data_IF_609137875568
#
_entry.id   IF_609137875568
#
_cell.length_a   1.000
_cell.length_b   1.000
_cell.length_c   1.000
_cell.angle_alpha   90.00
_cell.angle_beta   90.00
_cell.angle_gamma   90.00
#
_symmetry.space_group_name_H-M   'P 1'
#
loop_
_entity.id
_entity.type
_entity.pdbx_description
1 polymer ?
#
# COMPACT_ATOMS: atom_id res chain seq x y z
N UNK A 1 -22.74 -1.33 -20.10
CA UNK A 1 -21.66 -1.26 -19.79
C UNK A 1 -21.50 -1.82 -21.31
N UNK A 2 -20.54 -1.57 -22.04
CA UNK A 2 -20.48 -2.26 -23.63
C UNK A 2 -19.67 -3.47 -23.43
N UNK A 3 -19.42 -4.53 -24.54
CA UNK A 3 -18.42 -5.32 -24.40
C UNK A 3 -17.44 -4.95 -24.29
N UNK A 4 -16.58 -3.82 -24.96
CA UNK A 4 -15.26 -3.36 -25.09
C UNK A 4 -14.82 -2.67 -23.35
N UNK A 5 -15.66 -2.24 -22.59
CA UNK A 5 -15.31 -1.77 -21.06
C UNK A 5 -15.57 -3.30 -20.37
N UNK A 6 -16.30 -3.95 -20.59
CA UNK A 6 -16.09 -5.36 -19.92
C UNK A 6 -14.74 -6.04 -19.80
N UNK A 7 -14.05 -6.05 -21.17
CA UNK A 7 -12.69 -6.33 -21.59
C UNK A 7 -11.80 -6.10 -21.03
N UNK A 8 -11.44 -4.90 -21.09
CA UNK A 8 -11.28 -4.06 -20.78
C UNK A 8 -10.27 -3.90 -18.99
N UNK A 9 -12.14 -4.11 -18.42
CA UNK A 9 -11.51 -4.33 -16.87
C UNK A 9 -11.14 -5.54 -16.42
N UNK A 10 -11.71 -7.29 -17.17
CA UNK A 10 -11.14 -7.98 -17.24
C UNK A 10 -9.54 -7.86 -17.34
N UNK A 11 -9.30 -7.45 -18.59
CA UNK A 11 -7.93 -7.25 -18.67
C UNK A 11 -7.11 -6.82 -17.53
N UNK A 12 -7.30 -5.72 -17.15
CA UNK A 12 -7.22 -4.78 -16.24
C UNK A 12 -6.75 -5.71 -14.66
N UNK A 13 -7.88 -6.19 -14.57
CA UNK A 13 -8.42 -6.91 -13.44
C UNK A 13 -7.09 -8.31 -12.85
N UNK A 14 -6.76 -9.10 -14.41
CA UNK A 14 -6.09 -10.22 -14.61
C UNK A 14 -4.35 -9.47 -14.50
N UNK A 15 -4.00 -8.46 -15.01
CA UNK A 15 -3.02 -7.54 -15.24
C UNK A 15 -2.66 -7.48 -13.85
N UNK A 16 -3.40 -7.18 -13.02
CA UNK A 16 -2.93 -6.31 -11.68
C UNK A 16 -2.80 -7.47 -10.79
N UNK A 17 -3.38 -8.52 -10.38
CA UNK A 17 -3.01 -9.87 -9.95
C UNK A 17 -1.57 -10.23 -10.10
N UNK A 18 -1.42 -10.90 -11.71
CA UNK A 18 -0.40 -11.14 -12.05
C UNK A 18 1.02 -9.75 -11.97
N UNK A 19 0.77 -8.74 -11.96
CA UNK A 19 1.99 -7.92 -11.81
C UNK A 19 1.95 -7.61 -10.22
N UNK A 20 0.78 -7.76 -9.42
CA UNK A 20 1.06 -7.95 -7.92
C UNK A 20 1.76 -9.02 -7.16
N UNK A 21 0.88 -9.85 -8.41
CA UNK A 21 2.01 -10.84 -7.60
C UNK A 21 3.18 -11.31 -7.94
N UNK A 22 3.62 -11.12 -8.82
CA UNK A 22 5.18 -10.62 -9.22
C UNK A 22 5.92 -9.81 -8.68
N UNK A 23 5.36 -9.14 -7.98
CA UNK A 23 5.75 -7.50 -7.41
C UNK A 23 6.30 -8.09 -6.17
N UNK A 24 5.18 -8.81 -4.94
CA UNK A 24 5.33 -9.34 -3.80
C UNK A 24 6.41 -10.76 -4.14
N UNK A 25 6.58 -11.66 -5.06
CA UNK A 25 7.45 -12.51 -5.11
C UNK A 25 8.63 -11.84 -5.13
N UNK A 26 8.96 -11.28 -5.89
CA UNK A 26 10.63 -10.90 -6.38
C UNK A 26 11.06 -9.41 -5.90
N UNK A 27 10.25 -8.44 -5.54
CA UNK A 27 10.20 -7.52 -4.69
C UNK A 27 10.33 -7.21 -3.51
N UNK A 28 9.34 -8.07 -2.60
CA UNK A 28 9.05 -8.16 -1.36
C UNK A 28 10.55 -8.16 -0.31
N UNK A 29 10.63 -9.55 -0.92
CA UNK A 29 11.45 -10.48 -0.33
C UNK A 29 13.06 -9.77 -0.01
N UNK A 30 13.24 -9.60 -1.28
CA UNK A 30 14.49 -8.60 -0.70
C UNK A 30 14.73 -7.39 0.09
N UNK A 31 13.47 -6.50 -0.19
CA UNK A 31 13.42 -5.61 0.32
C UNK A 31 13.00 -5.95 2.14
N UNK A 32 12.84 -7.05 2.22
CA UNK A 32 12.38 -7.67 3.74
C UNK A 32 13.91 -7.90 4.36
N UNK A 33 14.84 -8.44 3.62
CA UNK A 33 16.43 -9.20 4.00
C UNK A 33 17.14 -7.56 4.11
N UNK A 34 16.89 -6.80 2.83
CA UNK A 34 17.73 -5.07 3.20
C UNK A 34 17.43 -4.49 4.50
N UNK A 35 15.99 -4.43 4.59
CA UNK A 35 15.26 -3.84 6.07
C UNK A 35 15.71 -4.53 7.75
N UNK A 36 16.30 -6.08 7.01
CA UNK A 36 16.22 -6.29 8.58
C UNK A 36 17.92 -6.44 8.07
N UNK A 37 18.92 -6.48 7.61
CA UNK A 37 20.40 -6.41 7.81
C UNK A 37 20.68 -4.67 8.06
N UNK A 38 19.97 -3.85 7.60
CA UNK A 38 20.37 -2.28 7.53
C UNK A 38 19.62 -1.78 8.57
N UNK A 39 18.63 -2.52 9.15
CA UNK A 39 17.69 -1.91 10.53
C UNK A 39 16.45 -0.65 9.56
N UNK A 40 16.79 -0.24 8.61
CA UNK A 40 16.53 0.90 7.61
C UNK A 40 14.98 0.57 7.48
N UNK A 41 13.84 0.80 8.12
CA UNK A 41 12.39 0.09 8.08
C UNK A 41 11.97 0.81 6.99
N UNK A 42 12.54 2.54 6.42
CA UNK A 42 12.50 3.38 5.73
C UNK A 42 12.37 2.42 4.34
N UNK A 43 13.15 1.76 4.18
CA UNK A 43 12.90 1.05 2.85
C UNK A 43 11.80 0.39 2.83
N UNK A 44 11.28 -0.74 3.77
CA UNK A 44 9.86 -1.05 3.54
C UNK A 44 8.80 -0.36 3.13
N UNK A 45 8.42 1.03 3.76
CA UNK A 45 7.59 2.36 3.70
C UNK A 45 7.72 2.28 2.16
N UNK A 46 9.13 2.46 0.76
CA UNK A 46 9.14 3.11 -0.47
C UNK A 46 8.73 1.72 -1.44
N UNK A 47 9.16 0.43 -1.01
CA UNK A 47 8.67 -0.89 -1.47
C UNK A 47 6.94 -0.89 -1.26
N UNK A 48 6.97 -0.97 -0.41
CA UNK A 48 4.79 -0.80 0.07
C UNK A 48 4.56 0.77 -1.06
N UNK A 49 4.88 1.73 -1.30
CA UNK A 49 4.37 2.43 -2.07
C UNK A 49 4.75 2.07 -3.38
N UNK A 50 5.69 1.73 -3.99
CA UNK A 50 6.07 1.83 -5.34
C UNK A 50 4.74 0.48 -5.92
N UNK A 51 5.28 -0.41 -5.09
CA UNK A 51 3.81 -1.49 -5.01
C UNK A 51 2.57 -1.27 -5.55
N UNK A 52 2.10 -0.30 -4.33
CA UNK A 52 0.50 -0.11 -4.38
C UNK A 52 0.60 0.95 -5.21
N UNK A 53 1.62 2.09 -5.79
CA UNK A 53 0.97 2.70 -6.62
C UNK A 53 0.88 1.69 -7.88
N UNK A 54 1.72 1.34 -8.59
CA UNK A 54 1.72 0.28 -9.58
C UNK A 54 0.22 -0.66 -9.64
N UNK A 55 -0.18 -1.41 -8.70
CA UNK A 55 -1.44 -2.16 -8.64
C UNK A 55 -2.76 -0.76 -8.72
N UNK A 56 -2.89 0.56 -8.25
CA UNK A 56 -3.28 1.56 -8.48
C UNK A 56 -3.80 2.05 -9.91
N UNK A 57 -2.19 2.23 -10.67
CA UNK A 57 -2.37 2.28 -12.19
C UNK A 57 -2.31 1.16 -12.90
N UNK A 58 -2.29 -0.02 -12.36
CA UNK A 58 -2.83 -1.16 -13.01
C UNK A 58 -4.35 -1.41 -13.14
N UNK A 59 -4.25 -1.09 -12.16
CA UNK A 59 -5.93 -1.55 -12.09
C UNK A 59 -6.76 0.20 -12.47
N UNK A 60 -6.26 0.96 -13.33
CA UNK A 60 -6.10 2.08 -13.36
C UNK A 60 -7.22 2.80 -12.61
N UNK A 61 -7.41 2.92 -11.28
CA UNK A 61 -8.13 3.64 -10.50
C UNK A 61 -7.56 5.50 -10.66
N UNK A 62 -7.87 6.18 -10.58
CA UNK A 62 -7.83 7.90 -10.82
C UNK A 62 -8.34 7.98 -9.62
N UNK A 63 -7.52 9.13 -8.90
CA UNK A 63 -7.88 9.55 -7.60
C UNK A 63 -7.16 11.28 -7.60
N UNK A 64 -8.49 12.10 -7.24
CA UNK A 64 -8.43 13.55 -7.23
C UNK A 64 -8.22 13.39 -5.46
N UNK A 65 -7.76 14.54 -5.19
CA UNK A 65 -7.57 14.71 -3.69
C UNK A 65 -7.83 15.95 -3.15
N UNK A 66 -8.58 16.20 -2.14
CA UNK A 66 -8.71 17.47 -1.84
C UNK A 66 -8.25 17.88 -0.49
N UNK A 67 -7.61 18.69 0.41
CA UNK A 67 -7.20 19.28 1.90
C UNK A 67 -5.95 18.84 2.04
N UNK A 68 -5.07 18.05 1.14
CA UNK A 68 -3.58 17.42 1.41
C UNK A 68 -2.90 18.62 2.46
N UNK A 69 -3.05 19.24 1.62
CA UNK A 69 -2.26 20.49 3.31
C UNK A 69 -2.52 20.29 4.80
N UNK A 70 -3.55 19.93 5.29
CA UNK A 70 -4.58 19.47 6.15
C UNK A 70 -3.43 18.47 7.08
N UNK A 71 -2.75 17.91 5.93
CA UNK A 71 -1.70 16.57 6.77
C UNK A 71 -0.92 17.34 7.68
N UNK A 72 -0.69 16.78 9.23
CA UNK A 72 0.24 17.16 9.96
C UNK A 72 1.29 16.41 9.74
N UNK A 73 2.57 16.79 9.63
CA UNK A 73 3.69 15.75 9.84
C UNK A 73 4.51 16.34 10.70
N UNK A 74 4.24 17.82 11.73
CA UNK A 74 5.09 18.11 12.77
C UNK A 74 4.51 17.52 14.27
N UNK A 75 2.90 16.72 14.14
CA UNK A 75 2.82 16.05 15.78
C UNK A 75 1.96 15.04 15.44
N UNK A 76 1.70 14.32 16.25
CA UNK A 76 1.00 13.01 16.41
C UNK A 76 -0.47 13.14 15.90
N UNK A 77 -0.86 12.40 15.25
CA UNK A 77 -2.59 12.98 14.32
C UNK A 77 -2.74 11.43 14.50
N UNK A 78 -3.72 11.57 14.24
CA UNK A 78 -4.55 9.93 13.82
C UNK A 78 -5.65 10.56 13.07
N UNK A 79 -5.81 10.11 11.92
CA UNK A 79 -6.33 10.27 10.67
C UNK A 79 -7.44 9.05 10.71
N UNK A 80 -8.46 9.06 10.86
CA UNK A 80 -9.84 8.75 10.92
C UNK A 80 -10.35 8.58 8.97
N UNK A 81 -10.50 7.29 8.35
CA UNK A 81 -11.26 7.44 7.40
C UNK A 81 -12.73 6.65 7.29
N UNK A 82 -13.64 7.00 6.57
CA UNK A 82 -14.87 5.97 6.25
C UNK A 82 -14.35 4.50 5.72
N UNK A 83 -14.40 3.31 5.91
CA UNK A 83 -13.92 2.49 5.56
C UNK A 83 -15.52 1.76 4.57
N UNK A 84 -15.59 2.35 3.22
CA UNK A 84 -16.29 2.12 2.28
C UNK A 84 -15.80 0.48 1.26
N UNK A 85 -14.19 0.65 1.41
CA UNK A 85 -13.47 -0.56 0.55
C UNK A 85 -12.34 -0.91 0.89
N UNK A 86 -11.58 -1.67 0.59
CA UNK A 86 -10.30 -2.17 0.42
C UNK A 86 -9.23 -1.67 -0.19
N UNK A 87 -9.87 -0.74 -1.06
CA UNK A 87 -8.97 0.35 -1.85
C UNK A 87 -8.37 1.40 -0.99
N UNK A 88 -9.23 1.74 -0.02
CA UNK A 88 -8.48 3.45 0.86
C UNK A 88 -7.62 3.00 1.29
N UNK A 89 -6.66 2.60 2.35
CA UNK A 89 -5.71 2.31 3.06
C UNK A 89 -4.60 2.31 1.98
N UNK A 90 -4.64 1.62 0.63
CA UNK A 90 -3.74 1.85 0.07
C UNK A 90 -3.70 3.10 -0.67
N UNK A 91 -4.69 3.54 -0.85
CA UNK A 91 -4.82 5.27 -1.47
C UNK A 91 -4.32 5.97 -0.80
N UNK A 92 -4.44 5.80 0.83
CA UNK A 92 -3.93 6.92 1.63
C UNK A 92 -2.93 6.45 2.26
N UNK A 93 -2.39 5.78 1.89
CA UNK A 93 -1.08 5.32 2.13
C UNK A 93 0.02 5.50 0.94
N UNK A 94 -0.59 5.88 -0.20
CA UNK A 94 0.06 6.57 -1.23
C UNK A 94 0.07 8.36 -0.90
N UNK A 95 -0.76 8.98 -0.57
CA UNK A 95 -0.91 10.26 -0.27
C UNK A 95 -0.32 10.63 0.46
N UNK A 96 -0.17 9.81 1.85
CA UNK A 96 0.26 10.03 3.05
C UNK A 96 2.04 9.79 3.05
N UNK A 97 2.91 9.59 1.59
CA UNK A 97 4.32 9.62 1.58
C UNK A 97 4.85 10.34 2.44
N UNK A 98 4.29 11.83 2.58
CA UNK A 98 5.61 12.66 3.07
C UNK A 98 5.30 12.20 4.81
N UNK A 99 4.63 11.72 5.34
CA UNK A 99 5.10 11.15 6.69
C UNK A 99 5.88 9.81 6.29
N UNK A 100 6.05 9.71 5.92
CA UNK A 100 6.87 8.16 5.86
C UNK A 100 8.42 8.36 6.82
N UNK A 101 9.16 8.12 7.67
CA UNK A 101 8.78 6.11 8.06
C UNK A 101 8.06 6.19 9.24
N UNK A 102 7.23 7.63 9.32
CA UNK A 102 6.24 7.96 10.96
C UNK A 102 5.03 7.57 10.38
N UNK A 103 4.38 7.01 9.56
CA UNK A 103 2.75 6.47 9.01
C UNK A 103 3.10 5.31 9.62
N UNK A 104 1.84 5.15 10.90
CA UNK A 104 1.35 3.85 11.22
C UNK A 104 0.16 3.51 10.81
N UNK A 105 -0.21 2.56 10.21
CA UNK A 105 -1.56 1.62 9.96
C UNK A 105 -1.70 1.08 11.13
N UNK A 106 -3.32 1.11 11.42
CA UNK A 106 -4.22 0.29 11.80
C UNK A 106 -4.68 -0.63 11.19
N UNK A 107 -4.75 -1.86 11.72
CA UNK A 107 -4.93 -3.11 10.74
C UNK A 107 -5.30 -4.20 11.30
N UNK A 108 -6.10 -4.97 10.70
CA UNK A 108 -7.17 -6.26 10.90
C UNK A 108 -6.22 -7.29 11.76
N UNK A 109 -5.82 -8.24 12.47
CA UNK A 109 -5.07 -8.67 13.24
C UNK A 109 -5.32 -10.03 12.17
N UNK A 110 -6.15 -10.74 11.05
CA UNK A 110 -6.22 -11.58 9.95
C UNK A 110 -5.10 -11.28 8.99
N UNK A 111 -5.19 -9.93 8.74
CA UNK A 111 -3.49 -9.71 7.92
C UNK A 111 -2.10 -10.05 8.13
N UNK A 112 -2.08 -10.32 9.70
CA UNK A 112 -0.54 -10.44 9.86
C UNK A 112 -0.26 -12.10 10.08
N UNK A 113 -1.26 -12.46 9.43
CA UNK A 113 -1.29 -14.23 8.63
C UNK A 113 -0.92 -14.40 7.53
N UNK A 114 -0.53 -13.06 6.57
CA UNK A 114 -0.06 -13.16 5.71
C UNK A 114 1.45 -13.33 5.27
N UNK A 115 2.19 -14.29 5.01
CA UNK A 115 3.72 -14.51 5.01
C UNK A 115 4.51 -13.46 5.08
N UNK A 116 4.18 -12.91 3.93
CA UNK A 116 5.48 -11.48 3.20
C UNK A 116 4.84 -10.29 3.89
N UNK A 117 3.67 -10.19 3.51
CA UNK A 117 2.88 -8.65 4.34
C UNK A 117 2.95 -8.73 5.71
N UNK A 118 2.60 -9.66 6.27
CA UNK A 118 2.47 -9.21 7.73
C UNK A 118 3.73 -9.26 8.29
N UNK A 119 5.15 -9.93 8.15
CA UNK A 119 6.15 -10.06 8.49
C UNK A 119 6.72 -8.78 7.80
N UNK A 120 6.02 -7.70 6.66
CA UNK A 120 6.70 -6.27 6.68
C UNK A 120 5.91 -5.53 8.10
N UNK A 121 4.30 -5.81 7.97
CA UNK A 121 4.16 -4.89 9.09
C UNK A 121 4.45 -5.10 10.28
N UNK A 122 4.94 -5.56 10.97
CA UNK A 122 5.86 -6.00 12.27
C UNK A 122 6.85 -5.64 12.23
N UNK A 123 7.42 -5.63 11.01
CA UNK A 123 9.21 -5.10 10.86
C UNK A 123 9.10 -3.70 11.13
N UNK A 124 8.05 -3.08 10.40
CA UNK A 124 7.61 -1.28 10.31
C UNK A 124 7.07 -1.08 11.90
N UNK A 125 6.40 -1.86 12.53
CA UNK A 125 5.49 -1.58 13.45
C UNK A 125 4.69 -1.16 13.57
N UNK A 126 2.97 -1.59 12.56
CA UNK A 126 2.32 -0.90 12.50
C UNK A 126 1.29 -1.79 13.57
N UNK A 127 -0.26 -1.72 13.56
CA UNK A 127 -0.84 -1.65 14.73
C UNK A 127 -1.85 -2.41 14.68
N UNK A 128 -2.11 -4.00 15.13
CA UNK A 128 -3.09 -4.19 14.86
C UNK A 128 -3.58 -5.80 15.66
#
# INVERSE_FOLDING_TARGET
>A
MSVIARLTAWVRSIATYVLGGLYVIFVVPPALVIALTTRQRSVLYWTGYVGVRLALVATGIRIRVEGLQYVCSDRPTVYCANHASNVEPPILYVLFRDLFPRLYIFYKAGLRKMPVLGVGFDIIGFVG
#
